data_IF_910898690948
#
_entry.id   IF_910898690948
#
_cell.length_a   1.000
_cell.length_b   1.000
_cell.length_c   1.000
_cell.angle_alpha   90.00
_cell.angle_beta   90.00
_cell.angle_gamma   90.00
#
_symmetry.space_group_name_H-M   'P 1'
#
loop_
_entity.id
_entity.type
_entity.pdbx_description
1 polymer ?
#
# COMPACT_ATOMS: atom_id res chain seq x y z
N UNK A 1 -19.94 21.35 -17.60
CA UNK A 1 -21.04 22.73 -17.93
C UNK A 1 -21.83 22.54 -19.31
N UNK A 2 -21.01 22.57 -20.53
CA UNK A 2 -21.36 22.40 -22.06
C UNK A 2 -22.18 20.84 -22.18
N UNK A 3 -21.52 20.42 -21.31
CA UNK A 3 -22.06 19.11 -22.01
C UNK A 3 -23.82 19.02 -22.00
N UNK A 4 -23.79 19.93 -20.31
CA UNK A 4 -25.09 19.82 -19.78
C UNK A 4 -26.20 20.67 -20.71
N UNK A 5 -25.30 22.07 -20.74
CA UNK A 5 -25.93 22.86 -21.77
C UNK A 5 -26.43 21.94 -23.13
N UNK A 6 -25.56 21.38 -23.73
CA UNK A 6 -25.82 21.01 -24.57
C UNK A 6 -27.09 19.53 -25.19
N UNK A 7 -26.86 19.04 -23.95
CA UNK A 7 -28.34 18.03 -23.61
C UNK A 7 -29.26 18.70 -23.82
N UNK A 8 -29.23 20.11 -22.74
CA UNK A 8 -30.82 20.29 -22.69
C UNK A 8 -31.24 21.89 -23.41
N UNK A 9 -30.14 22.14 -24.47
CA UNK A 9 -30.40 23.04 -24.96
C UNK A 9 -30.27 24.57 -24.86
N UNK A 10 -30.37 25.77 -25.70
CA UNK A 10 -30.61 26.69 -24.89
C UNK A 10 -32.00 27.61 -24.44
N UNK A 11 -32.71 26.76 -24.38
CA UNK A 11 -34.06 27.04 -23.58
C UNK A 11 -33.63 26.99 -22.35
N UNK A 12 -32.56 25.99 -21.80
CA UNK A 12 -32.41 26.07 -20.55
C UNK A 12 -31.16 26.85 -19.84
N UNK A 13 -31.52 27.91 -18.94
CA UNK A 13 -30.07 28.69 -18.82
C UNK A 13 -29.70 28.14 -17.52
N UNK A 14 -28.25 27.21 -17.45
CA UNK A 14 -27.66 27.16 -16.54
C UNK A 14 -27.76 28.32 -15.56
N UNK A 15 -27.60 27.78 -14.40
CA UNK A 15 -27.39 28.79 -12.98
C UNK A 15 -25.77 28.70 -13.60
N UNK A 16 -25.06 30.07 -13.09
CA UNK A 16 -23.96 30.23 -12.89
C UNK A 16 -23.11 29.55 -11.69
N UNK A 17 -22.34 28.90 -11.99
CA UNK A 17 -21.63 28.75 -10.55
C UNK A 17 -21.60 29.41 -9.73
N UNK A 18 -21.09 28.86 -8.44
CA UNK A 18 -21.00 29.99 -7.32
C UNK A 18 -19.17 30.10 -7.71
N UNK A 19 -19.41 31.53 -6.73
CA UNK A 19 -18.19 31.94 -6.59
C UNK A 19 -17.49 31.24 -6.48
N UNK A 20 -15.94 30.79 -6.48
CA UNK A 20 -14.62 30.41 -5.56
C UNK A 20 -14.32 30.98 -4.37
N UNK A 21 -14.39 30.32 -3.26
CA UNK A 21 -14.07 30.69 -1.87
C UNK A 21 -12.24 31.20 -2.03
N UNK A 22 -12.53 32.72 -1.13
CA UNK A 22 -10.71 32.73 -1.18
C UNK A 22 -10.21 32.21 -0.43
N UNK A 23 -9.36 31.76 -1.28
CA UNK A 23 -7.86 30.85 -0.78
C UNK A 23 -6.73 31.79 -0.11
N UNK A 24 -6.25 31.40 1.10
CA UNK A 24 -5.10 32.12 1.81
C UNK A 24 -3.68 30.97 1.91
N UNK A 25 -2.58 31.62 1.76
CA UNK A 25 -1.44 31.07 2.08
C UNK A 25 -1.63 30.89 4.00
N UNK A 26 -0.54 29.90 4.74
CA UNK A 26 0.26 30.09 5.71
C UNK A 26 1.14 29.96 5.91
N UNK A 27 2.51 30.44 6.86
CA UNK A 27 3.28 30.53 6.85
C UNK A 27 3.88 28.89 7.69
N UNK A 28 5.18 28.01 7.44
CA UNK A 28 5.25 27.10 7.90
C UNK A 28 5.03 26.67 9.90
N UNK A 29 4.23 25.98 10.04
CA UNK A 29 3.78 25.83 11.29
C UNK A 29 4.49 25.26 12.28
N UNK A 30 5.43 25.48 13.10
CA UNK A 30 5.85 24.63 13.75
C UNK A 30 5.48 23.64 15.43
N UNK A 31 5.61 22.54 15.90
CA UNK A 31 4.99 21.79 16.94
C UNK A 31 5.78 21.99 17.94
N UNK A 32 5.49 22.53 19.08
CA UNK A 32 6.65 22.11 20.48
C UNK A 32 6.10 21.45 21.40
N UNK A 33 4.52 21.27 21.46
CA UNK A 33 4.19 20.17 22.26
C UNK A 33 3.42 18.85 21.80
N UNK A 34 3.33 18.30 22.39
CA UNK A 34 3.49 16.14 22.53
C UNK A 34 2.54 15.59 23.02
N UNK A 35 1.59 14.73 22.77
CA UNK A 35 1.21 13.99 23.98
C UNK A 35 1.38 13.02 23.54
N UNK A 36 1.40 11.30 23.80
CA UNK A 36 1.40 10.07 23.30
C UNK A 36 -0.26 9.07 23.88
N UNK A 37 -0.29 8.91 22.69
CA UNK A 37 -1.88 8.32 22.69
C UNK A 37 -2.43 7.26 23.20
N UNK A 38 -1.32 6.47 24.15
CA UNK A 38 -1.08 5.59 24.42
C UNK A 38 -1.02 5.96 26.62
N UNK A 39 -1.04 6.93 26.56
CA UNK A 39 -0.24 8.16 28.04
C UNK A 39 -1.95 8.34 28.61
N UNK A 40 -2.81 8.37 27.99
CA UNK A 40 -4.46 8.86 28.09
C UNK A 40 -5.30 7.97 27.40
N UNK A 41 -5.01 6.46 27.97
CA UNK A 41 -6.16 5.98 27.44
C UNK A 41 -7.67 5.76 28.24
N UNK A 42 -9.18 5.60 27.33
CA UNK A 42 -9.73 5.70 27.87
C UNK A 42 -9.93 4.42 28.61
N UNK A 43 -11.43 4.36 29.58
CA UNK A 43 -11.32 3.09 30.09
C UNK A 43 -12.00 2.08 29.59
N UNK A 44 -11.20 0.47 29.49
CA UNK A 44 -11.32 -0.09 28.57
C UNK A 44 -13.03 -1.20 28.86
N UNK A 45 -12.63 -1.75 27.76
CA UNK A 45 -13.93 -3.34 27.71
C UNK A 45 -12.91 -4.40 27.78
N UNK A 46 -13.42 -4.76 29.04
CA UNK A 46 -12.67 -6.01 29.07
C UNK A 46 -13.00 -7.57 28.59
N UNK A 47 -12.66 -8.45 27.55
CA UNK A 47 -13.28 -9.44 26.87
C UNK A 47 -12.20 -10.29 27.20
N UNK A 48 -12.69 -11.84 27.08
CA UNK A 48 -11.68 -13.06 26.79
C UNK A 48 -11.40 -12.95 25.43
N UNK A 49 -11.68 -12.63 24.29
CA UNK A 49 -11.46 -12.44 22.96
C UNK A 49 -11.73 -11.21 22.19
N UNK A 50 -10.84 -10.86 21.09
CA UNK A 50 -11.05 -9.54 20.60
C UNK A 50 -12.54 -9.57 19.65
N UNK A 51 -12.74 -8.34 19.87
CA UNK A 51 -14.44 -8.06 19.06
C UNK A 51 -13.62 -6.65 18.31
N UNK A 52 -14.59 -6.48 17.50
CA UNK A 52 -14.55 -5.57 16.17
C UNK A 52 -15.24 -4.26 16.65
N UNK A 53 -14.67 -3.28 16.07
CA UNK A 53 -15.25 -2.12 16.69
C UNK A 53 -16.84 -1.89 16.65
N UNK A 54 -17.17 -2.10 15.64
CA UNK A 54 -18.82 -1.84 15.44
C UNK A 54 -19.60 -2.73 16.60
N UNK A 55 -19.57 -4.16 17.39
CA UNK A 55 -19.79 -4.58 18.72
C UNK A 55 -19.59 -3.86 19.77
N UNK A 56 -19.03 -2.94 19.96
CA UNK A 56 -18.61 -1.78 20.95
C UNK A 56 -18.96 -0.48 20.11
N UNK A 57 -19.93 -0.01 19.32
CA UNK A 57 -20.59 1.10 19.04
C UNK A 57 -19.75 2.36 18.24
N UNK A 58 -18.35 1.75 17.92
CA UNK A 58 -17.47 2.14 17.07
C UNK A 58 -17.50 2.04 15.60
N UNK A 59 -17.40 3.17 14.80
CA UNK A 59 -17.48 3.25 13.36
C UNK A 59 -16.05 3.86 12.65
N UNK A 60 -15.22 4.42 13.52
CA UNK A 60 -14.11 5.11 13.15
C UNK A 60 -13.08 5.38 13.61
N UNK A 61 -11.77 5.68 13.25
CA UNK A 61 -10.58 6.16 14.18
C UNK A 61 -9.78 4.67 14.30
N UNK A 62 -9.33 4.58 15.57
CA UNK A 62 -8.76 3.03 15.80
C UNK A 62 -9.25 2.63 17.15
N UNK A 63 -8.35 1.41 17.29
CA UNK A 63 -9.14 0.52 18.25
C UNK A 63 -7.33 -0.58 18.75
N UNK A 64 -7.55 -0.33 20.46
CA UNK A 64 -6.40 -0.76 20.54
C UNK A 64 -7.10 -2.16 21.73
N UNK A 65 -6.07 -3.06 20.89
CA UNK A 65 -6.49 -4.69 22.03
C UNK A 65 -4.68 -5.04 22.55
N UNK A 66 -4.99 -4.83 24.03
CA UNK A 66 -4.19 -4.70 25.23
C UNK A 66 -4.36 -6.17 25.76
N UNK A 67 -2.75 -7.03 25.83
CA UNK A 67 -3.28 -8.05 26.70
C UNK A 67 -1.45 -8.54 27.32
N UNK A 68 -1.69 -9.25 27.98
CA UNK A 68 -0.07 -9.76 28.73
C UNK A 68 0.08 -10.83 28.30
N UNK A 69 1.37 -11.04 28.38
CA UNK A 69 1.95 -12.47 27.48
C UNK A 69 3.96 -12.86 28.53
N UNK A 70 3.57 -13.63 28.72
CA UNK A 70 4.85 -14.43 29.64
C UNK A 70 5.73 -14.70 28.63
N UNK A 71 7.04 -14.12 28.32
CA UNK A 71 8.16 -14.47 27.89
C UNK A 71 9.43 -15.50 28.33
N UNK A 72 9.77 -15.76 27.83
CA UNK A 72 10.40 -15.34 26.17
C UNK A 72 9.26 -16.11 25.16
N UNK A 73 9.78 -15.39 24.18
CA UNK A 73 8.70 -15.78 22.71
C UNK A 73 8.82 -15.18 21.88
N UNK A 74 9.84 -15.97 20.85
CA UNK A 74 10.40 -15.64 19.85
C UNK A 74 9.00 -16.01 18.54
N UNK A 75 8.53 -15.61 17.65
CA UNK A 75 7.77 -15.87 16.98
C UNK A 75 6.43 -15.07 15.81
N UNK A 76 5.54 -15.88 15.44
CA UNK A 76 4.53 -14.63 14.44
C UNK A 76 3.42 -14.67 15.37
N UNK A 77 3.30 -13.58 15.63
CA UNK A 77 1.37 -12.83 15.92
C UNK A 77 0.63 -12.80 14.72
N UNK A 78 -0.01 -13.55 15.05
CA UNK A 78 -1.19 -13.76 13.91
C UNK A 78 -2.55 -13.15 14.10
N UNK A 79 -2.51 -12.42 13.48
CA UNK A 79 -4.41 -11.70 13.83
C UNK A 79 -5.04 -11.96 12.54
N UNK A 80 -6.37 -12.60 13.27
CA UNK A 80 -7.28 -13.65 11.78
C UNK A 80 -8.19 -12.24 11.73
N UNK A 81 -9.01 -12.06 10.66
CA UNK A 81 -9.40 -11.53 10.36
C UNK A 81 -9.22 -9.82 10.40
N UNK A 82 -7.99 -9.79 10.50
CA UNK A 82 -7.90 -7.96 10.84
C UNK A 82 -8.59 -7.09 9.78
N UNK A 83 -8.65 -5.88 10.02
CA UNK A 83 -8.76 -4.93 9.22
C UNK A 83 -8.80 -3.31 10.04
N UNK A 84 -7.88 -2.83 9.12
CA UNK A 84 -7.60 -2.85 8.31
C UNK A 84 -5.62 -2.82 8.04
N UNK A 85 -5.06 -1.89 8.72
CA UNK A 85 -3.79 -2.30 9.12
C UNK A 85 -3.72 -2.37 10.93
N UNK A 86 -2.45 -3.05 11.26
CA UNK A 86 -2.17 -3.39 12.50
C UNK A 86 -0.31 -3.11 12.63
N UNK A 87 -0.77 -2.00 13.93
CA UNK A 87 0.58 -1.94 14.61
C UNK A 87 0.86 -2.35 16.04
N UNK A 88 2.03 -3.65 15.80
CA UNK A 88 2.00 -4.34 17.14
C UNK A 88 3.35 -3.90 17.72
N UNK A 89 3.19 -3.52 19.33
CA UNK A 89 4.13 -2.99 19.90
C UNK A 89 4.26 -4.01 21.43
N UNK A 90 5.24 -4.30 22.01
CA UNK A 90 5.68 -4.97 23.32
C UNK A 90 6.26 -3.93 24.02
N UNK A 91 5.89 -4.12 25.40
CA UNK A 91 5.94 -2.67 26.25
C UNK A 91 6.31 -1.22 25.72
N UNK A 92 5.62 -0.99 24.85
CA UNK A 92 5.55 0.19 23.94
C UNK A 92 6.50 0.26 23.05
N UNK A 93 7.38 -0.32 22.28
CA UNK A 93 8.32 -0.78 21.24
C UNK A 93 7.88 -1.53 20.22
N UNK A 94 7.62 -0.60 18.91
CA UNK A 94 6.89 -1.06 17.90
C UNK A 94 7.88 -3.00 17.24
N UNK A 95 7.46 -3.21 17.46
CA UNK A 95 7.87 -4.77 16.59
C UNK A 95 7.70 -5.30 15.46
N UNK A 96 6.63 -4.74 14.47
CA UNK A 96 5.92 -4.61 13.62
C UNK A 96 4.84 -4.44 13.16
N UNK A 97 4.14 -4.50 11.79
CA UNK A 97 3.10 -3.83 11.13
C UNK A 97 2.44 -5.13 10.58
N UNK A 98 1.13 -5.47 10.38
CA UNK A 98 0.33 -5.83 8.88
C UNK A 98 -0.78 -5.31 8.47
N UNK A 99 -0.54 -4.91 7.17
CA UNK A 99 -1.77 -4.25 6.51
C UNK A 99 -2.25 -5.38 5.41
N UNK A 100 -3.78 -5.41 5.66
CA UNK A 100 -4.38 -5.47 4.67
C UNK A 100 -4.33 -5.44 3.16
N UNK A 101 -3.69 -4.84 2.76
CA UNK A 101 -3.56 -4.33 1.31
C UNK A 101 -2.86 -5.23 0.74
N UNK A 102 -1.85 -5.78 1.61
CA UNK A 102 -0.52 -6.74 0.82
C UNK A 102 -1.57 -7.95 1.64
N UNK A 103 -2.49 -8.16 2.54
CA UNK A 103 -2.90 -9.89 2.74
C UNK A 103 -1.82 -10.11 4.21
N UNK A 104 -1.24 -9.27 4.23
CA UNK A 104 -1.27 -9.30 6.10
C UNK A 104 -1.93 -9.32 6.58
N UNK A 105 -1.61 -10.49 7.65
CA UNK A 105 -2.49 -10.40 8.75
C UNK A 105 -1.51 -10.95 10.21
N UNK A 106 -0.15 -10.76 9.92
CA UNK A 106 0.84 -11.60 10.78
C UNK A 106 1.84 -10.39 11.02
N UNK A 107 2.64 -10.51 12.02
CA UNK A 107 3.83 -9.74 11.88
C UNK A 107 4.68 -10.59 12.97
N UNK A 108 6.09 -10.70 13.04
CA UNK A 108 7.13 -11.42 14.04
C UNK A 108 7.08 -10.59 15.14
N UNK A 109 7.02 -10.79 16.15
CA UNK A 109 7.75 -10.81 17.59
C UNK A 109 8.52 -11.17 18.75
N UNK A 110 9.14 -10.42 19.53
CA UNK A 110 10.33 -10.66 20.18
C UNK A 110 9.74 -10.39 21.56
N UNK A 111 9.26 -10.99 22.33
CA UNK A 111 8.88 -11.16 23.84
C UNK A 111 9.98 -11.31 25.08
N UNK A 112 10.66 -10.57 25.63
CA UNK A 112 11.53 -11.05 26.59
C UNK A 112 11.10 -11.85 27.85
N UNK A 113 11.85 -12.80 28.71
CA UNK A 113 11.81 -13.67 29.68
C UNK A 113 10.91 -12.50 30.58
N UNK A 114 9.96 -12.79 31.29
CA UNK A 114 8.69 -12.56 31.75
C UNK A 114 7.43 -11.55 31.29
N UNK A 115 6.96 -11.31 32.30
CA UNK A 115 5.58 -10.62 31.57
C UNK A 115 5.39 -9.54 31.54
N UNK A 116 5.02 -9.25 29.82
CA UNK A 116 5.39 -8.13 29.40
C UNK A 116 3.84 -7.31 28.65
N UNK A 117 3.57 -6.62 28.20
CA UNK A 117 2.55 -5.94 27.91
C UNK A 117 2.65 -5.91 26.26
N UNK A 118 1.33 -6.32 25.46
CA UNK A 118 1.14 -6.61 24.04
C UNK A 118 0.01 -5.64 23.53
N UNK A 119 0.38 -4.86 22.82
CA UNK A 119 -0.18 -3.91 22.35
C UNK A 119 -0.87 -3.96 20.97
N UNK A 120 -1.79 -4.34 20.63
CA UNK A 120 -2.44 -4.31 19.02
C UNK A 120 -3.19 -3.43 18.10
N UNK A 121 -2.66 -1.93 18.06
CA UNK A 121 -3.30 -0.92 17.95
C UNK A 121 -3.51 -1.20 15.87
N UNK A 122 -4.91 -1.22 15.80
CA UNK A 122 -5.43 -1.27 14.20
C UNK A 122 -6.38 0.43 13.63
N UNK A 123 -5.75 0.35 13.42
CA UNK A 123 -6.60 1.17 12.41
C UNK A 123 -7.96 0.78 11.47
N UNK A 124 -8.48 1.75 10.84
CA UNK A 124 -9.88 1.33 10.15
C UNK A 124 -9.63 2.39 9.10
N UNK A 125 -9.04 1.98 7.86
CA UNK A 125 -8.44 2.98 6.82
C UNK A 125 -9.99 3.27 5.66
N UNK A 126 -11.52 3.07 6.50
CA UNK A 126 -12.13 3.58 5.64
C UNK A 126 -12.83 2.00 5.46
N UNK A 127 -14.38 2.23 4.57
CA UNK A 127 -15.45 1.14 4.42
C UNK A 127 -15.54 0.50 3.20
N UNK A 128 -15.53 -0.26 2.76
CA UNK A 128 -15.70 -1.09 1.21
C UNK A 128 -16.80 -0.07 0.10
N UNK A 129 -16.91 0.62 -0.54
CA UNK A 129 -17.73 0.91 -1.15
C UNK A 129 -18.57 0.43 -2.29
N UNK A 130 -17.71 -0.63 -3.00
CA UNK A 130 -18.07 -1.50 -4.32
C UNK A 130 -18.02 -3.01 -3.55
N UNK A 131 -18.78 -4.06 -4.41
CA UNK A 131 -18.61 -5.33 -4.28
C UNK A 131 -19.40 -6.11 -3.55
N UNK A 132 -19.41 -7.49 -3.01
CA UNK A 132 -19.96 -8.84 -2.34
C UNK A 132 -19.45 -8.23 -0.95
N UNK A 133 -18.75 -7.61 -0.57
CA UNK A 133 -18.23 -8.08 0.85
C UNK A 133 -18.77 -6.33 1.74
N UNK A 134 -19.56 -5.43 0.93
CA UNK A 134 -20.08 -4.18 1.92
C UNK A 134 -20.89 -4.55 3.15
N UNK A 135 -21.50 -5.36 2.64
CA UNK A 135 -22.32 -5.80 4.18
C UNK A 135 -21.72 -6.72 5.24
N UNK A 136 -20.87 -7.10 4.95
CA UNK A 136 -20.09 -8.17 5.89
C UNK A 136 -18.56 -7.35 6.31
N UNK A 137 -18.21 -6.31 6.41
CA UNK A 137 -17.11 -5.70 6.61
C UNK A 137 -17.60 -4.86 8.18
N UNK A 138 -16.25 -5.38 8.78
CA UNK A 138 -16.19 -5.13 10.21
C UNK A 138 -14.80 -4.60 10.75
N UNK A 139 -14.65 -3.84 11.23
CA UNK A 139 -13.17 -3.02 11.73
C UNK A 139 -12.61 -3.15 12.76
N UNK A 140 -11.61 -3.62 12.57
CA UNK A 140 -10.72 -4.12 13.78
C UNK A 140 -10.79 -5.73 13.64
N UNK A 141 -10.28 -6.35 14.79
CA UNK A 141 -10.32 -8.00 14.70
C UNK A 141 -11.70 -8.82 14.79
N UNK A 142 -12.20 -9.66 14.31
CA UNK A 142 -12.83 -11.00 14.29
C UNK A 142 -12.60 -12.07 14.67
N UNK A 143 -11.15 -12.46 14.62
CA UNK A 143 -10.88 -13.73 14.73
C UNK A 143 -9.76 -14.30 15.89
N UNK A 144 -9.52 -15.10 16.29
CA UNK A 144 -8.21 -15.46 17.65
C UNK A 144 -7.43 -14.67 17.12
N UNK A 145 -6.36 -13.91 17.69
CA UNK A 145 -5.02 -13.44 17.88
C UNK A 145 -3.62 -14.83 18.60
N UNK A 146 -3.56 -15.28 17.37
CA UNK A 146 -2.63 -15.91 18.15
C UNK A 146 -0.57 -15.99 18.39
N UNK A 147 0.08 -16.02 18.77
CA UNK A 147 1.30 -16.05 19.03
C UNK A 147 2.26 -17.53 19.07
N UNK A 148 2.57 -17.49 17.86
CA UNK A 148 3.46 -18.72 17.54
C UNK A 148 2.08 -20.05 17.77
N UNK A 149 0.89 -19.75 17.41
CA UNK A 149 -0.06 -20.71 17.09
C UNK A 149 -0.83 -20.46 18.41
N UNK A 150 -0.29 -20.55 19.39
CA UNK A 150 -1.39 -20.09 21.08
C UNK A 150 -2.05 -19.38 20.44
N UNK A 151 -3.27 -19.12 21.15
CA UNK A 151 -4.34 -18.20 21.21
C UNK A 151 -3.88 -17.30 22.41
N UNK A 152 -3.61 -16.40 22.58
CA UNK A 152 -3.95 -15.20 23.05
C UNK A 152 -5.27 -14.74 23.55
N UNK A 153 -5.16 -14.39 25.07
CA UNK A 153 -6.74 -14.48 25.70
C UNK A 153 -6.51 -12.96 26.93
N UNK A 154 -8.13 -13.08 27.37
CA UNK A 154 -7.77 -11.52 28.25
C UNK A 154 -7.47 -10.45 27.99
N UNK A 155 -8.49 -9.43 26.58
CA UNK A 155 -8.02 -7.95 26.36
C UNK A 155 -8.76 -7.14 26.85
N UNK A 156 -7.71 -6.51 27.51
CA UNK A 156 -8.43 -4.35 27.38
C UNK A 156 -8.20 -4.15 26.14
N UNK A 157 -9.98 -3.63 25.92
CA UNK A 157 -9.97 -3.04 24.59
C UNK A 157 -10.50 -2.15 24.69
N UNK A 158 -9.68 -0.84 23.91
CA UNK A 158 -9.97 0.96 24.16
C UNK A 158 -10.30 1.56 22.82
N UNK A 159 -11.50 1.69 22.53
CA UNK A 159 -12.43 2.80 21.36
C UNK A 159 -11.29 3.95 21.52
N UNK A 160 -10.90 4.20 20.12
CA UNK A 160 -10.38 5.27 19.78
C UNK A 160 -10.64 6.21 18.53
N UNK A 161 -11.76 6.95 18.72
CA UNK A 161 -12.70 7.04 17.53
C UNK A 161 -12.19 8.54 17.08
N UNK A 162 -11.12 8.72 17.69
CA UNK A 162 -10.69 10.29 17.08
C UNK A 162 -11.68 11.06 17.44
N UNK A 163 -11.64 11.34 18.49
CA UNK A 163 -12.82 12.36 19.14
C UNK A 163 -11.66 12.32 20.78
N UNK A 164 -12.29 14.11 21.57
CA UNK A 164 -11.48 14.69 22.66
C UNK A 164 -10.62 15.03 22.19
N UNK A 165 -9.78 15.23 21.77
CA UNK A 165 -8.46 15.86 20.87
C UNK A 165 -8.02 17.17 22.17
N UNK A 166 -9.07 17.74 22.75
CA UNK A 166 -9.15 18.18 23.77
C UNK A 166 -8.87 18.18 25.01
N UNK A 167 -8.62 17.18 24.93
CA UNK A 167 -8.91 16.54 26.39
C UNK A 167 -7.44 15.91 27.03
N UNK A 168 -6.64 16.27 25.42
CA UNK A 168 -4.99 15.45 25.78
C UNK A 168 -4.13 16.23 26.77
N UNK A 169 -3.29 15.80 27.43
CA UNK A 169 -2.47 16.48 28.25
C UNK A 169 -0.82 16.60 27.45
N UNK A 170 -1.01 17.72 27.02
CA UNK A 170 0.39 18.18 26.02
C UNK A 170 1.35 18.51 26.62
N UNK A 171 2.60 18.25 26.23
CA UNK A 171 4.01 18.63 26.74
C UNK A 171 5.24 19.05 26.23
N UNK A 172 5.98 19.28 25.91
CA UNK A 172 7.53 20.07 25.08
C UNK A 172 7.86 18.66 25.24
N UNK A 173 7.64 17.69 26.22
CA UNK A 173 8.70 16.29 26.09
C UNK A 173 8.26 15.19 24.96
N UNK A 174 8.86 14.59 24.63
CA UNK A 174 8.89 13.63 23.95
C UNK A 174 7.90 12.17 24.87
N UNK A 175 6.86 11.81 24.27
CA UNK A 175 6.84 10.52 24.66
C UNK A 175 7.29 9.42 24.99
N UNK A 176 7.63 8.35 25.62
CA UNK A 176 8.28 7.30 25.74
C UNK A 176 7.63 5.90 24.83
N UNK A 177 8.37 5.41 24.17
CA UNK A 177 8.89 4.58 23.58
C UNK A 177 8.08 5.19 21.72
N UNK A 178 7.63 4.32 21.30
CA UNK A 178 7.71 4.18 19.67
C UNK A 178 5.58 4.39 19.43
N UNK A 179 5.19 5.04 19.95
CA UNK A 179 3.58 5.03 20.50
C UNK A 179 3.18 5.91 19.54
N UNK A 180 1.91 5.80 18.77
CA UNK A 180 1.53 6.88 18.15
C UNK A 180 1.70 8.57 18.92
N UNK A 181 1.98 9.71 18.42
CA UNK A 181 2.16 10.52 18.92
C UNK A 181 1.42 12.21 18.53
N UNK A 182 0.58 12.83 19.18
CA UNK A 182 -0.39 13.99 19.25
C UNK A 182 1.33 15.01 19.06
N UNK A 183 0.76 15.47 17.98
CA UNK A 183 1.74 16.91 17.93
C UNK A 183 0.98 17.95 17.96
N UNK A 184 1.53 19.23 18.82
CA UNK A 184 0.45 20.51 18.86
C UNK A 184 1.23 22.04 17.92
N UNK A 185 0.85 22.98 17.47
CA UNK A 185 1.41 23.76 17.41
C UNK A 185 0.19 24.93 17.17
N UNK A 186 0.75 25.98 17.11
CA UNK A 186 -0.38 27.28 16.62
C UNK A 186 0.03 28.49 16.19
N UNK A 187 -0.60 29.00 15.06
CA UNK A 187 -0.67 29.68 14.18
C UNK A 187 -1.59 31.09 14.08
N UNK A 188 -1.14 32.37 13.64
CA UNK A 188 -1.79 33.81 14.00
C UNK A 188 -2.71 33.75 12.24
N UNK A 189 -3.56 33.84 12.63
CA UNK A 189 -4.69 34.79 10.86
C UNK A 189 -5.14 35.74 11.51
N UNK A 190 -5.14 36.62 10.65
CA UNK A 190 -5.42 37.94 10.84
C UNK A 190 -7.06 38.19 9.48
N UNK A 191 -7.10 37.69 8.65
CA UNK A 191 -8.43 37.51 8.51
C UNK A 191 -8.61 35.94 7.93
N UNK A 192 -9.70 35.26 8.56
CA UNK A 192 -9.69 33.64 8.39
C UNK A 192 -10.37 33.62 6.66
N UNK A 193 -9.69 32.73 5.74
CA UNK A 193 -10.34 32.30 4.55
C UNK A 193 -10.18 30.60 4.54
N UNK A 194 -10.37 29.73 3.10
CA UNK A 194 -9.90 28.86 3.05
C UNK A 194 -8.42 28.12 2.57
N UNK A 195 -7.86 27.36 2.97
CA UNK A 195 -6.78 26.82 3.03
C UNK A 195 -6.41 25.29 2.83
N UNK A 196 -5.70 25.02 2.28
CA UNK A 196 -5.32 23.80 1.86
C UNK A 196 -3.83 23.21 3.02
N UNK A 197 -3.94 22.45 4.08
CA UNK A 197 -2.71 22.58 4.75
C UNK A 197 -1.81 20.99 4.48
N UNK A 198 -0.88 21.63 3.64
CA UNK A 198 0.40 20.42 2.98
C UNK A 198 0.75 19.63 4.03
N UNK A 199 1.28 18.54 4.20
CA UNK A 199 0.99 18.10 5.60
C UNK A 199 2.31 16.67 4.40
N UNK A 200 3.15 17.44 3.75
CA UNK A 200 4.51 16.80 2.80
C UNK A 200 5.45 16.67 3.50
N UNK A 201 5.90 18.00 4.37
CA UNK A 201 6.72 17.95 4.87
C UNK A 201 7.43 17.29 6.47
N UNK A 202 7.74 15.88 6.33
CA UNK A 202 8.21 15.00 7.69
C UNK A 202 7.04 14.49 8.13
N UNK A 203 5.75 14.76 7.87
CA UNK A 203 4.41 14.00 8.28
C UNK A 203 4.24 12.41 7.32
N UNK A 204 4.36 11.81 8.09
CA UNK A 204 3.81 9.96 7.13
C UNK A 204 2.18 9.77 7.34
N UNK A 205 1.75 9.31 8.00
CA UNK A 205 0.56 9.18 8.36
C UNK A 205 -0.63 9.26 9.74
N UNK A 206 -1.73 9.73 9.25
CA UNK A 206 -2.32 10.17 10.64
C UNK A 206 -3.65 10.80 10.42
N UNK A 207 -4.20 12.06 11.36
CA UNK A 207 -5.28 12.71 11.55
C UNK A 207 -4.60 14.06 11.80
N UNK A 208 -5.68 15.12 11.44
CA UNK A 208 -5.24 16.53 11.73
C UNK A 208 -6.52 17.50 12.34
N UNK A 209 -6.13 18.20 12.96
CA UNK A 209 -7.43 18.84 14.03
C UNK A 209 -7.14 20.00 14.14
N UNK A 210 -7.84 21.04 13.66
CA UNK A 210 -7.64 22.77 13.33
C UNK A 210 -8.83 23.34 14.33
N UNK A 211 -8.67 23.63 15.69
CA UNK A 211 -9.64 24.67 16.91
C UNK A 211 -10.72 23.44 17.06
N UNK A 212 -10.18 21.92 17.23
CA UNK A 212 -11.26 21.13 17.51
C UNK A 212 -11.87 20.32 16.86
N UNK A 213 -11.72 20.81 15.60
CA UNK A 213 -12.74 20.21 13.95
C UNK A 213 -11.41 19.46 13.20
N UNK A 214 -12.07 17.99 13.17
CA UNK A 214 -11.30 16.95 12.46
C UNK A 214 -11.19 17.09 11.32
N UNK A 215 -10.10 17.28 10.13
CA UNK A 215 -10.08 17.49 8.55
C UNK A 215 -9.96 16.40 7.80
N UNK A 216 -9.36 15.05 8.95
CA UNK A 216 -9.32 13.85 8.09
C UNK A 216 -7.82 13.73 7.82
N UNK A 217 -7.91 12.65 7.16
CA UNK A 217 -6.63 12.07 7.24
C UNK A 217 -6.08 12.44 6.31
N UNK A 218 -4.53 12.15 6.52
CA UNK A 218 -3.28 12.26 5.36
C UNK A 218 -2.36 11.05 5.34
N UNK A 219 -1.92 10.92 4.49
CA UNK A 219 -0.85 9.91 3.86
C UNK A 219 0.48 10.04 3.15
N UNK A 220 1.32 9.81 3.50
CA UNK A 220 2.52 10.20 2.33
C UNK A 220 2.42 9.72 0.84
N UNK A 221 1.85 8.52 0.67
CA UNK A 221 2.08 7.74 -0.27
C UNK A 221 0.50 8.22 -1.32
N UNK A 222 0.02 9.32 -0.30
CA UNK A 222 -1.47 10.19 -1.02
C UNK A 222 -2.55 9.11 -1.15
N UNK A 223 -3.26 9.57 -1.89
CA UNK A 223 -3.49 10.57 -2.74
C UNK A 223 -3.81 12.11 -2.02
N UNK A 224 -4.51 12.23 -0.87
CA UNK A 224 -4.81 13.27 -0.20
C UNK A 224 -3.56 13.92 0.99
N UNK A 225 -2.86 14.45 0.27
CA UNK A 225 -1.04 15.26 1.06
C UNK A 225 -1.85 16.73 1.42
N UNK A 226 -2.88 17.66 1.21
CA UNK A 226 -3.10 18.09 1.30
C UNK A 226 -4.23 18.35 1.74
N UNK A 227 -4.97 18.56 3.20
CA UNK A 227 -6.26 18.68 3.85
C UNK A 227 -7.23 20.11 4.04
N UNK A 228 -8.25 20.01 3.41
CA UNK A 228 -9.13 21.37 2.92
C UNK A 228 -9.36 21.87 4.34
N UNK A 229 -9.03 23.10 4.72
CA UNK A 229 -9.61 23.69 5.76
C UNK A 229 -10.26 24.71 5.69
N UNK A 230 -11.95 24.90 5.90
CA UNK A 230 -12.52 25.68 5.88
C UNK A 230 -12.41 27.53 6.53
N UNK A 231 -12.50 28.36 6.32
CA UNK A 231 -12.00 29.39 6.78
C UNK A 231 -12.88 29.90 8.01
N UNK A 232 -14.01 29.00 8.16
CA UNK A 232 -14.89 28.82 8.66
C UNK A 232 -14.92 28.26 10.75
N UNK A 233 -13.78 27.27 9.91
CA UNK A 233 -12.79 26.85 11.43
C UNK A 233 -11.95 27.72 12.16
N UNK A 234 -11.21 28.63 11.50
CA UNK A 234 -10.38 29.46 11.89
C UNK A 234 -10.81 30.60 12.50
N UNK A 235 -10.24 31.41 13.29
CA UNK A 235 -10.73 32.41 13.65
C UNK A 235 -9.58 33.31 13.82
N UNK A 236 -9.97 34.87 14.07
CA UNK A 236 -8.88 35.88 14.05
C UNK A 236 -8.03 35.92 14.90
N UNK A 237 -6.75 35.91 15.11
CA UNK A 237 -5.71 35.94 16.35
C UNK A 237 -4.93 34.24 15.78
N UNK A 238 -5.03 34.07 17.18
CA UNK A 238 -4.41 32.53 17.85
C UNK A 238 -5.13 31.51 17.35
N UNK A 239 -4.43 30.35 16.40
CA UNK A 239 -5.70 29.18 16.04
C UNK A 239 -4.79 27.96 16.65
N UNK A 240 -5.12 26.81 16.93
CA UNK A 240 -4.58 25.63 17.26
C UNK A 240 -4.47 24.36 16.19
N UNK A 241 -3.64 24.42 15.81
CA UNK A 241 -3.26 23.07 15.18
C UNK A 241 -2.71 21.47 15.84
N UNK A 242 -3.58 20.30 15.44
CA UNK A 242 -3.31 18.72 16.62
C UNK A 242 -2.92 18.41 15.20
N UNK A 243 -1.82 17.42 15.20
CA UNK A 243 -1.51 16.27 14.55
C UNK A 243 -0.97 14.89 14.72
N UNK A 244 -1.84 13.82 14.89
CA UNK A 244 -1.74 12.78 15.41
C UNK A 244 -0.83 11.88 13.65
N UNK A 245 0.22 11.60 14.43
CA UNK A 245 1.26 10.36 13.45
C UNK A 245 1.09 9.60 13.89
N UNK A 246 1.00 8.30 13.26
CA UNK A 246 0.75 6.78 13.58
C UNK A 246 2.21 6.15 13.12
N UNK A 247 2.94 6.59 12.16
CA UNK A 247 4.13 6.27 12.05
C UNK A 247 5.70 6.57 12.06
N UNK A 248 5.61 7.73 13.08
CA UNK A 248 6.12 7.98 13.60
C UNK A 248 7.36 9.31 12.68
N UNK A 249 6.60 10.16 12.06
CA UNK A 249 6.75 11.16 11.37
C UNK A 249 6.40 12.80 12.03
N UNK A 250 7.21 13.46 11.90
CA UNK A 250 7.40 14.56 12.44
C UNK A 250 7.67 15.73 11.57
N UNK A 251 6.95 17.22 11.53
CA UNK A 251 7.56 18.27 10.89
C UNK A 251 6.41 19.41 10.67
N UNK A 252 6.85 20.32 9.87
CA UNK A 252 5.95 21.53 9.91
C UNK A 252 4.73 21.17 8.40
N UNK A 253 3.83 22.05 9.04
CA UNK A 253 2.70 22.70 8.09
C UNK A 253 2.15 23.98 7.73
N UNK A 254 2.08 24.08 6.29
CA UNK A 254 1.77 25.18 5.60
C UNK A 254 0.57 25.42 5.02
N UNK A 255 0.30 26.57 5.02
CA UNK A 255 -1.00 26.95 4.12
C UNK A 255 -0.99 26.69 2.75
N UNK A 256 -1.44 26.47 1.82
CA UNK A 256 -1.54 26.42 0.71
C UNK A 256 -3.01 26.90 -0.20
N UNK A 257 -3.06 27.08 -1.83
CA UNK A 257 -4.27 27.68 -1.77
C UNK A 257 -4.89 26.31 -3.29
N UNK A 258 -4.14 25.35 -3.38
CA UNK A 258 -4.28 24.42 -4.02
C UNK A 258 -4.70 23.55 -3.54
N UNK A 259 -4.97 22.32 -3.64
CA UNK A 259 -5.46 21.15 -3.46
C UNK A 259 -4.01 20.10 -4.16
N UNK A 260 -3.59 19.26 -2.97
CA UNK A 260 -1.98 18.62 -3.71
C UNK A 260 -2.56 16.97 -3.13
N UNK A 261 -2.88 16.27 -4.69
CA UNK A 261 -2.98 14.51 -5.37
C UNK A 261 -1.58 14.21 -5.31
N UNK A 262 -0.84 14.30 -5.02
CA UNK A 262 0.38 13.57 -5.46
C UNK A 262 0.20 11.96 -5.29
N UNK A 263 0.53 11.25 -5.96
CA UNK A 263 0.77 10.11 -5.48
C UNK A 263 2.46 9.52 -5.52
N UNK A 264 2.61 9.11 -3.83
CA UNK A 264 3.87 8.22 -3.56
C UNK A 264 4.19 6.70 -3.48
N UNK A 265 4.84 6.23 -4.39
CA UNK A 265 5.53 4.69 -3.67
C UNK A 265 5.04 4.56 -2.44
N UNK A 266 4.54 4.03 -1.99
CA UNK A 266 4.83 2.72 -0.67
C UNK A 266 5.72 2.06 -0.41
N UNK A 267 7.32 2.49 -0.07
CA UNK A 267 8.03 1.39 0.45
C UNK A 267 7.73 0.06 0.57
N UNK A 268 6.80 -0.33 1.75
CA UNK A 268 6.48 -1.38 1.76
C UNK A 268 5.79 -2.19 0.78
N UNK A 269 5.18 -1.93 -0.49
CA UNK A 269 4.63 -2.01 -1.50
C UNK A 269 5.97 -3.06 -2.48
N UNK A 270 7.18 -2.52 -2.53
CA UNK A 270 8.69 -2.72 -3.24
C UNK A 270 9.06 -4.56 -2.78
N UNK A 271 8.36 -4.88 -1.84
CA UNK A 271 8.97 -6.67 -1.50
C UNK A 271 7.35 -7.11 -1.47
N UNK A 272 6.25 -6.90 -1.35
CA UNK A 272 4.79 -7.44 -1.27
C UNK A 272 4.55 -8.16 -3.01
N UNK A 273 4.68 -7.12 -4.25
CA UNK A 273 4.34 -7.11 -5.42
C UNK A 273 5.61 -7.98 -6.12
N UNK A 274 7.12 -8.31 -5.75
CA UNK A 274 8.39 -8.87 -6.21
C UNK A 274 8.23 -10.28 -5.99
N UNK A 275 8.53 -11.40 -6.79
CA UNK A 275 9.00 -12.61 -6.21
C UNK A 275 10.15 -12.59 -6.48
N UNK A 276 10.83 -13.52 -5.15
CA UNK A 276 12.23 -13.64 -5.11
C UNK A 276 12.63 -12.47 -5.08
N UNK A 277 13.76 -12.79 -5.48
CA UNK A 277 15.20 -11.49 -4.81
C UNK A 277 15.54 -10.85 -6.81
N UNK A 278 15.86 -9.41 -6.48
CA UNK A 278 15.76 -9.19 -7.84
C UNK A 278 17.28 -9.80 -7.93
N UNK A 279 17.16 -10.14 -9.41
CA UNK A 279 18.35 -10.02 -10.57
C UNK A 279 18.97 -9.08 -11.55
N UNK A 280 20.55 -9.48 -11.82
CA UNK A 280 20.58 -8.88 -13.05
C UNK A 280 20.93 -9.48 -14.33
N UNK A 281 20.64 -9.97 -15.32
CA UNK A 281 21.30 -10.71 -16.54
C UNK A 281 22.41 -9.32 -16.62
N UNK A 282 23.49 -10.59 -17.38
CA UNK A 282 24.94 -9.77 -17.50
C UNK A 282 24.46 -9.50 -19.41
N UNK A 283 25.06 -8.93 -19.83
CA UNK A 283 24.90 -8.77 -21.34
C UNK A 283 25.07 -9.76 -22.27
N UNK A 284 26.33 -10.53 -22.17
CA UNK A 284 26.85 -11.87 -22.22
C UNK A 284 25.77 -12.86 -22.43
N UNK A 285 24.75 -12.96 -21.26
CA UNK A 285 23.63 -14.00 -21.68
C UNK A 285 22.27 -13.07 -22.31
N UNK A 286 22.48 -12.09 -23.39
CA UNK A 286 21.35 -11.60 -23.85
C UNK A 286 21.53 -12.39 -25.30
N UNK A 287 20.40 -13.72 -25.35
CA UNK A 287 20.17 -14.16 -26.60
C UNK A 287 19.58 -13.88 -27.99
N UNK A 288 18.33 -12.67 -27.34
CA UNK A 288 17.51 -12.04 -28.09
C UNK A 288 16.92 -10.71 -27.72
N UNK A 289 17.09 -9.83 -28.55
CA UNK A 289 15.92 -8.46 -28.79
C UNK A 289 15.03 -8.49 -29.97
N UNK A 290 14.02 -7.78 -29.68
CA UNK A 290 13.14 -7.62 -30.69
C UNK A 290 11.55 -6.58 -30.51
N UNK A 291 11.13 -6.69 -31.14
CA UNK A 291 9.76 -5.34 -30.95
C UNK A 291 8.60 -6.88 -31.72
N UNK A 292 7.97 -7.18 -30.75
CA UNK A 292 6.60 -7.49 -30.62
C UNK A 292 5.99 -6.69 -31.76
N UNK A 293 5.07 -7.33 -32.74
CA UNK A 293 3.87 -6.71 -33.52
C UNK A 293 2.62 -6.13 -32.52
N UNK A 294 2.06 -4.92 -33.20
CA UNK A 294 0.89 -4.99 -32.52
C UNK A 294 -0.06 -5.75 -32.81
N UNK A 295 -0.87 -6.22 -31.57
CA UNK A 295 -2.26 -7.16 -32.04
C UNK A 295 -2.34 -8.09 -30.78
N UNK A 296 -3.24 -8.99 -30.78
CA UNK A 296 -3.97 -10.45 -29.74
C UNK A 296 -2.98 -11.33 -30.28
N UNK A 297 -2.85 -11.81 -31.75
CA UNK A 297 -2.07 -13.11 -31.87
C UNK A 297 -0.59 -13.42 -31.39
N UNK A 298 -1.01 -14.62 -31.16
CA UNK A 298 0.70 -15.43 -30.71
C UNK A 298 1.85 -15.01 -31.93
N UNK A 299 2.55 -14.69 -31.39
CA UNK A 299 3.89 -14.70 -32.01
C UNK A 299 4.80 -15.98 -31.77
N UNK A 300 6.05 -16.44 -32.94
CA UNK A 300 7.21 -17.24 -32.48
C UNK A 300 7.92 -16.14 -33.45
N UNK A 301 9.53 -16.48 -32.27
CA UNK A 301 10.64 -16.24 -32.21
C UNK A 301 11.46 -16.61 -32.04
N UNK A 302 12.42 -16.89 -33.07
CA UNK A 302 13.29 -18.00 -33.16
C UNK A 302 14.84 -17.34 -33.20
N UNK A 303 15.46 -18.14 -32.14
CA UNK A 303 16.95 -17.59 -31.79
C UNK A 303 17.94 -18.17 -32.87
N UNK A 304 18.83 -16.67 -33.10
CA UNK A 304 19.88 -16.84 -34.34
C UNK A 304 19.99 -18.20 -34.17
N UNK A 305 20.72 -18.60 -32.98
CA UNK A 305 21.23 -20.38 -32.53
C UNK A 305 20.65 -20.95 -31.16
N UNK A 306 20.57 -22.14 -31.07
CA UNK A 306 19.82 -22.93 -29.99
C UNK A 306 20.85 -22.39 -29.04
N UNK A 307 20.09 -21.98 -27.92
CA UNK A 307 20.90 -21.79 -26.50
C UNK A 307 20.91 -22.83 -25.58
N UNK A 308 21.54 -23.05 -24.79
CA UNK A 308 21.94 -23.86 -23.30
C UNK A 308 21.51 -23.36 -22.14
N UNK A 309 19.98 -23.27 -21.87
CA UNK A 309 19.38 -22.66 -20.61
C UNK A 309 18.69 -23.26 -19.67
N UNK A 310 18.44 -23.17 -18.27
CA UNK A 310 17.66 -23.30 -17.36
C UNK A 310 17.25 -22.52 -17.00
N UNK A 311 17.63 -21.36 -16.48
CA UNK A 311 16.90 -19.92 -16.62
C UNK A 311 16.43 -19.29 -17.76
N UNK A 312 15.37 -18.70 -18.15
CA UNK A 312 15.14 -17.36 -18.71
C UNK A 312 14.58 -16.41 -18.57
N UNK A 313 15.57 -14.72 -18.50
CA UNK A 313 14.77 -13.65 -18.19
C UNK A 313 14.29 -12.81 -19.25
N UNK A 314 12.91 -12.66 -19.36
CA UNK A 314 12.62 -11.69 -20.48
C UNK A 314 11.99 -9.82 -19.54
N UNK A 315 12.61 -9.67 -20.18
CA UNK A 315 12.28 -7.96 -19.94
C UNK A 315 11.09 -6.92 -21.20
N UNK A 316 10.54 -6.75 -20.74
CA UNK A 316 9.60 -5.82 -21.32
C UNK A 316 10.23 -4.45 -21.09
N UNK A 317 10.42 -3.50 -22.36
CA UNK A 317 11.14 -2.45 -22.15
C UNK A 317 10.43 -1.16 -22.19
N UNK A 318 8.78 -1.77 -22.95
CA UNK A 318 7.87 -0.65 -23.05
C UNK A 318 6.54 -1.45 -23.19
N UNK A 319 5.43 -0.86 -23.64
CA UNK A 319 4.18 -1.11 -24.17
C UNK A 319 3.67 -0.58 -25.31
N UNK A 320 2.90 -1.50 -25.97
CA UNK A 320 2.37 -0.51 -27.38
C UNK A 320 1.07 0.49 -27.00
N UNK A 321 0.85 0.66 -25.96
CA UNK A 321 0.05 1.75 -25.55
C UNK A 321 0.49 2.78 -24.87
N UNK A 322 1.94 2.44 -24.72
CA UNK A 322 2.78 3.29 -23.90
C UNK A 322 2.80 3.44 -22.31
N UNK A 323 1.61 2.61 -21.69
CA UNK A 323 1.41 2.66 -20.31
C UNK A 323 2.57 1.64 -19.47
N UNK A 324 2.10 2.07 -18.42
CA UNK A 324 3.44 1.54 -17.06
C UNK A 324 3.44 0.06 -17.20
N UNK A 325 2.30 -0.60 -18.20
CA UNK A 325 1.94 -1.95 -17.82
C UNK A 325 2.68 -3.69 -18.72
N UNK A 326 2.84 -4.47 -18.43
CA UNK A 326 3.64 -5.57 -19.19
C UNK A 326 2.40 -6.53 -19.64
N UNK A 327 2.01 -7.16 -19.86
CA UNK A 327 0.94 -8.20 -19.85
C UNK A 327 1.44 -9.67 -20.86
N UNK A 328 1.42 -11.16 -20.50
CA UNK A 328 1.70 -12.25 -21.14
C UNK A 328 0.32 -13.07 -20.63
N UNK A 329 -0.32 -13.21 -21.62
CA UNK A 329 -1.27 -14.16 -21.60
C UNK A 329 -0.21 -15.78 -21.86
N UNK A 330 0.47 -15.75 -22.19
CA UNK A 330 1.00 -17.05 -22.57
C UNK A 330 2.82 -16.94 -22.82
N UNK A 331 3.72 -17.82 -22.37
CA UNK A 331 5.20 -17.69 -22.90
C UNK A 331 5.40 -18.96 -22.70
N UNK A 332 5.58 -19.77 -24.12
CA UNK A 332 6.46 -20.91 -24.16
C UNK A 332 7.88 -21.04 -25.07
N UNK A 333 8.39 -21.74 -24.52
CA UNK A 333 9.88 -22.21 -24.95
C UNK A 333 9.52 -23.31 -26.40
N UNK A 334 10.69 -23.29 -27.21
CA UNK A 334 10.50 -24.34 -28.22
C UNK A 334 11.92 -24.92 -27.87
N UNK A 335 11.78 -26.39 -27.88
CA UNK A 335 13.22 -27.25 -28.13
C UNK A 335 14.24 -27.03 -29.22
N UNK A 336 15.37 -27.62 -29.14
CA UNK A 336 15.70 -27.52 -30.69
C UNK A 336 15.27 -28.40 -31.64
N UNK A 337 14.49 -28.88 -31.79
CA UNK A 337 13.92 -29.26 -33.06
C UNK A 337 12.07 -28.44 -32.96
N UNK A 338 12.30 -27.51 -32.05
CA UNK A 338 10.76 -26.53 -32.43
C UNK A 338 9.09 -27.17 -31.82
N UNK A 339 9.40 -28.07 -31.09
CA UNK A 339 8.57 -28.54 -30.16
C UNK A 339 8.12 -27.80 -28.84
N UNK A 340 7.39 -27.90 -28.56
CA UNK A 340 6.88 -27.36 -27.33
C UNK A 340 7.58 -28.07 -25.87
N UNK A 341 8.08 -27.15 -24.99
CA UNK A 341 8.76 -27.60 -23.87
C UNK A 341 7.48 -27.54 -23.19
N UNK A 342 7.61 -28.97 -22.08
CA UNK A 342 6.19 -28.92 -21.10
C UNK A 342 6.66 -28.64 -19.90
N UNK A 343 5.31 -27.94 -19.27
CA UNK A 343 5.53 -26.81 -18.21
C UNK A 343 5.71 -27.52 -16.87
N UNK A 344 5.45 -28.07 -16.83
CA UNK A 344 5.11 -29.24 -14.88
C UNK A 344 6.33 -29.08 -13.95
N UNK A 345 7.46 -28.36 -14.62
CA UNK A 345 8.48 -28.09 -13.73
C UNK A 345 8.88 -26.80 -13.94
N UNK A 346 8.29 -25.66 -14.40
CA UNK A 346 8.50 -24.35 -14.28
C UNK A 346 8.33 -23.97 -13.38
N UNK A 347 9.01 -22.93 -13.00
CA UNK A 347 8.96 -22.07 -11.85
C UNK A 347 9.11 -20.46 -11.82
N UNK A 348 8.30 -19.91 -11.70
CA UNK A 348 9.05 -17.89 -11.55
C UNK A 348 9.48 -17.91 -10.43
N UNK A 349 10.70 -17.42 -10.53
CA UNK A 349 11.72 -16.85 -9.46
C UNK A 349 11.94 -15.62 -9.23
N UNK A 350 11.82 -15.64 -10.14
CA UNK A 350 11.74 -13.65 -9.80
C UNK A 350 10.67 -12.88 -10.87
N UNK A 351 10.08 -12.29 -10.59
CA UNK A 351 9.20 -11.02 -11.16
C UNK A 351 9.46 -9.63 -10.47
N UNK A 352 9.90 -8.45 -11.21
CA UNK A 352 10.20 -6.93 -10.69
C UNK A 352 8.36 -6.41 -9.48
N UNK A 353 7.46 -6.95 -10.60
CA UNK A 353 6.06 -6.37 -9.93
C UNK A 353 5.52 -7.78 -10.30
N UNK A 354 4.10 -7.71 -9.82
CA UNK A 354 2.93 -8.75 -10.12
C UNK A 354 1.70 -8.37 -9.76
N UNK A 355 0.48 -8.56 -10.63
CA UNK A 355 -0.78 -8.07 -9.79
C UNK A 355 -1.31 -9.04 -9.35
N UNK A 356 -1.78 -8.27 -7.82
CA UNK A 356 -2.29 -9.73 -7.03
C UNK A 356 -4.22 -9.52 -6.69
N UNK A 357 -4.56 -8.47 -7.71
CA UNK A 357 -6.00 -8.49 -7.17
C UNK A 357 -6.67 -8.58 -8.64
N UNK A 358 -7.86 -8.55 -8.73
CA UNK A 358 -8.97 -8.53 -10.03
C UNK A 358 -8.99 -10.45 -10.69
N UNK A 359 -8.62 -9.96 -12.12
CA UNK A 359 -8.75 -11.00 -13.11
C UNK A 359 -7.00 -11.56 -12.84
N UNK A 360 -6.21 -11.02 -12.72
CA UNK A 360 -4.92 -11.77 -12.84
C UNK A 360 -4.50 -12.08 -11.01
N UNK A 361 -5.00 -11.58 -10.81
CA UNK A 361 -4.94 -13.01 -9.47
C UNK A 361 -5.46 -14.17 -9.38
N UNK A 362 -6.01 -14.82 -10.65
CA UNK A 362 -6.34 -16.10 -10.73
C UNK A 362 -4.97 -16.59 -11.73
N UNK A 363 -4.12 -15.74 -12.00
CA UNK A 363 -3.01 -16.31 -12.69
C UNK A 363 -1.81 -15.50 -13.12
N UNK A 364 -1.74 -14.79 -11.39
CA UNK A 364 -0.06 -14.69 -10.84
C UNK A 364 0.60 -15.44 -10.53
N UNK A 365 2.19 -15.05 -10.29
CA UNK A 365 3.47 -15.73 -10.12
C UNK A 365 2.98 -16.81 -8.93
N UNK A 366 2.04 -16.49 -8.32
CA UNK A 366 1.79 -17.33 -7.16
C UNK A 366 0.86 -18.30 -7.31
N UNK A 367 0.14 -18.84 -8.10
CA UNK A 367 -1.04 -19.71 -8.32
C UNK A 367 -0.47 -21.22 -9.05
N UNK A 368 0.94 -20.96 -8.53
CA UNK A 368 1.73 -22.79 -9.58
C UNK A 368 1.17 -22.53 -11.45
N UNK A 369 1.10 -21.41 -11.68
CA UNK A 369 0.68 -21.83 -13.46
C UNK A 369 2.03 -20.60 -14.04
N UNK A 370 3.15 -21.50 -14.41
CA UNK A 370 4.11 -20.62 -14.87
C UNK A 370 4.67 -19.28 -15.81
N UNK A 371 3.19 -19.27 -16.33
CA UNK A 371 3.31 -18.96 -17.97
C UNK A 371 1.98 -17.57 -17.62
N UNK A 372 1.68 -17.63 -17.42
CA UNK A 372 0.05 -16.12 -17.36
C UNK A 372 0.19 -15.22 -16.24
N UNK A 373 1.14 -14.09 -16.52
CA UNK A 373 1.02 -13.14 -15.98
C UNK A 373 1.00 -11.94 -16.45
N UNK A 374 0.50 -10.77 -15.78
CA UNK A 374 0.56 -9.78 -16.24
C UNK A 374 1.55 -9.79 -14.94
N UNK A 375 2.74 -8.71 -15.77
CA UNK A 375 3.72 -8.11 -15.30
C UNK A 375 3.67 -6.94 -14.91
N UNK A 376 3.73 -6.24 -13.86
CA UNK A 376 3.36 -4.85 -13.53
C UNK A 376 1.89 -4.04 -13.56
N UNK A 377 1.56 -3.22 -12.60
CA UNK A 377 0.10 -3.98 -11.81
C UNK A 377 -0.25 -2.34 -11.25
N UNK A 378 -1.15 -2.21 -10.83
CA UNK A 378 -2.48 -0.90 -10.57
C UNK A 378 -2.39 -1.24 -9.22
N UNK A 379 -1.67 -0.89 -8.23
CA UNK A 379 -2.19 -0.86 -6.92
C UNK A 379 -2.07 0.52 -6.61
N UNK A 380 -3.48 0.75 -6.30
CA UNK A 380 -3.97 2.44 -5.86
C UNK A 380 -2.63 3.37 -5.39
N UNK A 381 -2.44 3.37 -6.90
CA UNK A 381 -1.56 4.78 -7.10
C UNK A 381 -0.06 4.44 -7.18
N UNK A 382 0.34 3.29 -7.26
CA UNK A 382 1.98 2.56 -7.87
C UNK A 382 1.77 1.77 -8.79
N UNK A 383 2.46 2.71 -9.99
CA UNK A 383 2.81 2.20 -11.22
C UNK A 383 3.87 1.94 -11.47
N UNK A 384 4.91 1.09 -11.25
CA UNK A 384 6.21 0.46 -11.61
C UNK A 384 6.11 1.28 -12.93
N UNK A 385 6.89 1.82 -13.14
CA UNK A 385 7.23 1.69 -15.23
C UNK A 385 8.14 1.09 -15.65
N UNK A 386 7.90 0.52 -16.88
CA UNK A 386 9.22 0.13 -17.42
C UNK A 386 10.69 0.57 -17.21
N UNK A 387 12.01 -0.53 -17.09
CA UNK A 387 11.36 -1.92 -17.76
C UNK A 387 10.77 -2.61 -16.44
N UNK A 388 10.16 -4.11 -16.98
CA UNK A 388 9.84 -5.21 -16.30
C UNK A 388 10.71 -6.64 -16.59
N UNK A 389 10.55 -7.11 -15.48
CA UNK A 389 11.29 -8.68 -15.94
C UNK A 389 10.63 -9.74 -15.15
N UNK A 390 10.52 -11.02 -15.76
CA UNK A 390 10.54 -11.95 -14.94
C UNK A 390 11.47 -12.85 -15.46
N UNK A 391 11.54 -13.51 -14.46
CA UNK A 391 12.63 -14.87 -14.49
C UNK A 391 11.60 -16.03 -14.23
N UNK A 392 12.20 -17.20 -15.14
CA UNK A 392 11.35 -18.42 -15.07
C UNK A 392 13.07 -19.57 -15.33
N UNK A 393 12.82 -20.28 -13.82
CA UNK A 393 13.04 -21.45 -13.84
C UNK A 393 12.60 -22.86 -15.00
N UNK A 394 12.96 -23.53 -15.60
CA UNK A 394 12.78 -24.24 -16.45
C UNK A 394 13.01 -25.52 -16.25
N UNK A 395 13.04 -26.29 -14.82
CA UNK A 395 13.92 -27.22 -13.68
C UNK A 395 15.08 -28.08 -14.29
N UNK A 396 15.39 -27.65 -15.39
CA UNK A 396 16.14 -28.40 -15.88
C UNK A 396 17.31 -27.74 -17.35
N UNK A 397 18.50 -27.72 -17.67
CA UNK A 397 18.86 -27.50 -18.40
C UNK A 397 18.22 -28.07 -19.82
N UNK A 398 17.70 -27.12 -20.92
CA UNK A 398 17.71 -27.35 -22.24
C UNK A 398 18.10 -26.82 -23.07
N UNK A 399 18.02 -27.71 -24.13
CA UNK A 399 18.75 -26.95 -25.58
C UNK A 399 16.81 -25.62 -25.67
N UNK A 400 17.48 -24.45 -26.25
CA UNK A 400 15.99 -24.11 -26.60
C UNK A 400 16.36 -22.89 -28.10
N UNK A 401 15.30 -23.28 -29.38
CA UNK A 401 15.45 -22.97 -30.22
C UNK A 401 14.75 -21.50 -30.48
N UNK A 402 14.12 -21.27 -29.60
CA UNK A 402 13.01 -19.71 -29.61
C UNK A 402 12.14 -20.37 -28.61
N UNK A 403 10.59 -19.30 -28.73
CA UNK A 403 9.68 -18.87 -27.76
C UNK A 403 8.50 -18.34 -28.57
N UNK A 404 7.39 -18.84 -28.29
CA UNK A 404 6.33 -18.23 -28.32
C UNK A 404 5.66 -17.13 -27.17
N UNK A 405 5.15 -16.19 -27.71
CA UNK A 405 4.53 -15.18 -27.13
C UNK A 405 3.00 -14.77 -27.59
N UNK A 406 1.87 -15.09 -26.45
CA UNK A 406 0.96 -15.20 -26.70
C UNK A 406 0.30 -13.39 -26.16
N UNK A 407 0.07 -12.32 -26.42
CA UNK A 407 -0.26 -11.18 -25.77
C UNK A 407 -1.32 -11.36 -25.12
N UNK A 408 -1.78 -10.10 -24.32
CA UNK A 408 -3.19 -10.03 -23.15
C UNK A 408 -4.14 -10.41 -24.18
N UNK A 409 -5.42 -11.11 -24.25
CA UNK A 409 -6.92 -11.26 -24.89
C UNK A 409 -7.85 -10.41 -24.63
N UNK A 410 -8.03 -10.07 -23.53
CA UNK A 410 -9.25 -9.41 -23.21
C UNK A 410 -8.89 -7.98 -23.05
N UNK A 411 -8.41 -7.11 -23.11
CA UNK A 411 -7.60 -5.66 -23.37
C UNK A 411 -6.21 -5.87 -23.86
N UNK A 412 -6.13 -4.36 -24.66
CA UNK A 412 -4.91 -3.72 -25.12
C UNK A 412 -4.04 -3.38 -24.31
N UNK A 413 -4.10 -2.90 -23.14
CA UNK A 413 -3.36 -1.95 -22.25
C UNK A 413 -2.09 -3.14 -21.64
N UNK A 414 -0.55 -2.77 -21.94
CA UNK A 414 0.11 -3.33 -21.64
C UNK A 414 0.60 -4.74 -22.64
N UNK A 415 0.28 -4.88 -23.56
CA UNK A 415 1.09 -5.42 -24.88
C UNK A 415 2.18 -5.35 -24.70
N UNK A 416 3.09 -6.44 -24.59
CA UNK A 416 4.97 -6.05 -24.80
C UNK A 416 5.17 -5.44 -26.36
N UNK A 417 5.74 -4.76 -26.48
CA UNK A 417 6.02 -4.15 -27.69
C UNK A 417 7.61 -4.37 -27.77
N UNK A 418 8.99 -3.62 -27.42
CA UNK A 418 10.07 -4.25 -27.29
C UNK A 418 10.34 -4.61 -26.07
N UNK A 419 11.39 -5.68 -26.33
CA UNK A 419 11.91 -6.80 -25.53
C UNK A 419 13.45 -7.23 -25.81
N UNK A 420 14.11 -7.82 -24.23
CA UNK A 420 15.14 -8.20 -24.80
C UNK A 420 14.76 -9.57 -23.70
N UNK A 421 15.65 -10.98 -24.26
CA UNK A 421 15.43 -12.41 -23.44
C UNK A 421 17.04 -12.44 -23.30
N UNK A 422 16.66 -13.21 -22.23
CA UNK A 422 18.29 -13.61 -21.53
C UNK A 422 18.40 -14.95 -21.37
N UNK A 423 19.22 -15.95 -21.09
CA UNK A 423 19.37 -16.82 -20.98
C UNK A 423 20.62 -17.84 -20.57
N UNK A 424 20.26 -18.56 -19.19
CA UNK A 424 21.51 -19.06 -18.49
C UNK A 424 21.58 -20.76 -18.07
N UNK A 425 22.87 -21.36 -18.36
CA UNK A 425 22.27 -22.75 -17.43
C UNK A 425 22.62 -22.71 -16.04
N UNK A 426 22.69 -21.38 -15.56
CA UNK A 426 22.76 -21.02 -14.05
C UNK A 426 22.23 -19.81 -13.27
N UNK A 427 21.50 -19.98 -12.46
CA UNK A 427 21.13 -18.34 -11.89
C UNK A 427 21.53 -17.62 -12.30
N UNK A 428 21.21 -16.35 -12.35
CA UNK A 428 21.09 -15.41 -12.77
C UNK A 428 21.65 -14.33 -11.60
N UNK A 429 22.66 -13.70 -11.17
CA UNK A 429 23.17 -13.31 -10.25
C UNK A 429 22.30 -12.34 -9.54
N UNK A 430 22.66 -11.76 -8.49
CA UNK A 430 21.40 -11.11 -7.71
C UNK A 430 21.98 -9.85 -7.61
N UNK A 431 21.12 -8.68 -7.51
CA UNK A 431 21.55 -7.62 -7.31
C UNK A 431 21.99 -7.33 -5.77
N UNK A 432 23.26 -6.33 -5.89
CA UNK A 432 23.61 -6.36 -4.88
C UNK A 432 23.25 -5.29 -3.99
#
# INVERSE_FOLDING_TARGET
RQTIQDYYGDTYKLPEPPAQPEMMELPPITFTEKAGMFNRLPQPVIRKEPVHMEALGQSLGFILYRTKVNGPVKGELKMNNMQDRAIVYVDGKRQGAADRRYKQDACDVVIPAGLHTVDIFVENMGRINFGGQIQGERKGIRGPITLDGKKLENFLIYNLPCKGVELLSFSGKKPGGDQPVFHRGYFNVSNPKDTYLDMRDGWKKGVVWVNGHNLGRFWFIGSQQALYCPGEYLKPGKNEIVVLDVDGGSGTVKGVKEAIYEVNRDPAMADVFRVGKPVAPAASQLVHKGTFAKGADQQEIKFRAPVQARYIALVSKNAHDNGPHAAIAELNFLDASGNLLPREQWSVVYADSHETAGEAAQGGPGDGQPAHHLLAHQVQGDNPTHPHMIVLDLGKVQKLSGFRYLPRQNRENGRIKDYEVYASPKPFKPVK
#
